data_IF_002250423062
#
_entry.id   IF_002250423062
#
_cell.length_a   1.000
_cell.length_b   1.000
_cell.length_c   1.000
_cell.angle_alpha   90.00
_cell.angle_beta   90.00
_cell.angle_gamma   90.00
#
_symmetry.space_group_name_H-M   'P 1'
#
loop_
_entity.id
_entity.type
_entity.pdbx_description
1 polymer ?
#
# COMPACT_ATOMS: atom_id res chain seq x y z
N UNK A 1 -14.26 -5.65 13.33
CA UNK A 1 -15.21 -5.39 12.39
C UNK A 1 -14.62 -4.83 11.07
N UNK A 2 -14.81 -5.13 10.07
CA UNK A 2 -14.49 -4.34 8.80
C UNK A 2 -15.13 -2.88 8.16
N UNK A 3 -14.47 -1.94 7.69
CA UNK A 3 -14.82 -0.60 7.49
C UNK A 3 -14.87 -0.78 6.09
N UNK A 4 -15.59 -0.23 4.91
CA UNK A 4 -15.39 -0.07 3.94
C UNK A 4 -16.07 1.49 3.58
N UNK A 5 -15.40 2.50 2.55
CA UNK A 5 -15.45 3.43 2.43
C UNK A 5 -16.44 2.92 0.84
N UNK A 6 -16.74 4.21 0.84
CA UNK A 6 -18.07 3.96 -0.40
C UNK A 6 -17.34 5.41 -1.55
N UNK A 7 -17.23 4.89 -2.35
CA UNK A 7 -16.73 5.60 -3.59
C UNK A 7 -17.28 6.94 -3.82
N UNK A 8 -16.71 7.84 -3.26
CA UNK A 8 -16.72 9.31 -4.05
C UNK A 8 -15.85 9.97 -5.26
N UNK A 9 -16.47 10.27 -6.27
CA UNK A 9 -15.75 10.46 -7.88
C UNK A 9 -14.69 11.68 -7.25
N UNK A 10 -13.44 11.13 -7.63
CA UNK A 10 -12.47 12.70 -7.47
C UNK A 10 -12.76 13.38 -8.88
N UNK A 11 -12.88 14.59 -8.92
CA UNK A 11 -12.76 15.66 -9.99
C UNK A 11 -11.70 16.26 -10.46
N UNK A 12 -11.34 16.31 -11.60
CA UNK A 12 -10.34 16.97 -12.64
C UNK A 12 -10.55 18.58 -12.44
N UNK A 13 -9.18 19.58 -12.07
CA UNK A 13 -9.15 20.70 -12.46
C UNK A 13 -9.29 21.23 -13.55
N UNK A 14 -9.77 22.34 -13.74
CA UNK A 14 -9.82 22.93 -15.46
C UNK A 14 -9.05 24.42 -14.35
N UNK A 15 -7.56 25.13 -15.57
CA UNK A 15 -7.54 26.22 -15.22
C UNK A 15 -8.01 27.50 -16.08
N UNK A 16 -8.78 28.04 -15.50
CA UNK A 16 -9.07 29.19 -15.97
C UNK A 16 -9.53 30.86 -14.81
N UNK A 17 -9.09 31.77 -14.72
CA UNK A 17 -9.23 32.78 -13.49
C UNK A 17 -10.46 33.47 -13.79
N UNK A 18 -11.58 33.70 -14.41
CA UNK A 18 -12.21 35.11 -14.90
C UNK A 18 -13.74 34.31 -14.88
N UNK A 19 -14.16 32.95 -14.80
CA UNK A 19 -15.12 32.16 -14.49
C UNK A 19 -15.65 32.42 -12.90
N UNK A 20 -17.21 33.10 -13.20
CA UNK A 20 -17.81 33.10 -11.59
C UNK A 20 -18.16 31.58 -11.59
N UNK A 21 -18.39 31.08 -10.90
CA UNK A 21 -19.08 29.48 -10.43
C UNK A 21 -19.97 29.21 -10.51
N UNK A 22 -20.72 28.96 -12.08
CA UNK A 22 -22.24 28.33 -12.30
C UNK A 22 -22.50 27.01 -11.09
N UNK A 23 -23.90 26.89 -10.64
CA UNK A 23 -24.25 26.50 -9.88
C UNK A 23 -24.23 25.25 -10.50
N UNK A 24 -23.46 23.94 -9.86
CA UNK A 24 -23.53 22.78 -10.29
C UNK A 24 -24.79 22.20 -10.60
N UNK A 25 -25.68 21.41 -11.82
CA UNK A 25 -26.18 20.46 -12.34
C UNK A 25 -26.24 19.81 -11.12
N UNK A 26 -27.39 19.27 -10.21
CA UNK A 26 -27.26 18.22 -9.31
C UNK A 26 -27.03 16.82 -10.07
N UNK A 27 -25.73 16.16 -9.72
CA UNK A 27 -25.16 15.19 -10.44
C UNK A 27 -25.90 14.21 -10.21
N UNK A 28 -26.63 13.59 -10.81
CA UNK A 28 -27.06 12.65 -11.26
C UNK A 28 -26.08 11.33 -9.74
N UNK A 29 -27.37 10.69 -9.77
CA UNK A 29 -26.99 9.42 -8.78
C UNK A 29 -26.47 8.43 -9.92
N UNK A 30 -25.54 7.47 -9.67
CA UNK A 30 -24.73 6.50 -10.21
C UNK A 30 -25.80 5.62 -10.50
N UNK A 31 -25.90 4.97 -11.22
CA UNK A 31 -27.30 3.64 -11.80
C UNK A 31 -27.44 3.18 -10.30
N UNK A 32 -28.24 2.39 -9.59
CA UNK A 32 -27.98 1.36 -9.00
C UNK A 32 -27.17 0.36 -9.25
N UNK A 33 -26.00 -0.01 -8.13
CA UNK A 33 -25.14 -1.59 -8.84
C UNK A 33 -25.76 -2.45 -8.95
N UNK A 34 -25.37 -3.28 -9.57
CA UNK A 34 -25.93 -5.09 -9.87
C UNK A 34 -26.25 -5.21 -8.82
N UNK A 35 -27.50 -5.92 -8.40
CA UNK A 35 -27.72 -7.06 -7.22
C UNK A 35 -26.66 -7.81 -6.76
N UNK A 36 -26.01 -8.09 -5.80
CA UNK A 36 -25.34 -9.24 -4.82
C UNK A 36 -25.63 -10.37 -5.24
N UNK A 37 -24.93 -11.16 -6.22
CA UNK A 37 -24.68 -12.79 -5.94
C UNK A 37 -25.49 -13.24 -4.88
N UNK A 38 -26.26 -14.53 -4.38
CA UNK A 38 -26.97 -15.06 -4.03
C UNK A 38 -25.86 -15.57 -2.09
N UNK A 39 -25.98 -15.33 -0.79
CA UNK A 39 -25.42 -15.56 0.18
C UNK A 39 -25.02 -16.43 0.05
N UNK A 40 -23.58 -17.09 -0.15
CA UNK A 40 -22.94 -18.10 -0.13
C UNK A 40 -23.17 -18.72 1.31
N UNK A 41 -23.60 -19.85 1.15
CA UNK A 41 -24.32 -20.44 2.76
C UNK A 41 -23.69 -20.68 3.86
N UNK A 42 -24.75 -20.14 4.74
CA UNK A 42 -24.47 -19.47 6.40
C UNK A 42 -23.04 -19.01 6.78
N UNK A 43 -23.52 -17.43 6.42
CA UNK A 43 -22.85 -16.39 6.83
C UNK A 43 -22.34 -16.91 8.36
N UNK A 44 -21.20 -16.74 8.85
CA UNK A 44 -20.71 -16.45 10.07
C UNK A 44 -21.40 -15.10 10.35
N UNK A 45 -21.75 -15.00 12.27
CA UNK A 45 -22.78 -14.30 12.76
C UNK A 45 -21.89 -12.92 12.76
N UNK A 46 -22.51 -11.55 11.98
CA UNK A 46 -21.71 -10.37 12.35
C UNK A 46 -20.63 -10.23 11.38
N UNK A 47 -20.72 -10.94 10.00
CA UNK A 47 -19.81 -10.13 9.09
C UNK A 47 -20.62 -9.21 8.34
N UNK A 48 -21.17 -8.23 8.53
CA UNK A 48 -21.33 -6.98 8.07
C UNK A 48 -20.22 -5.96 7.99
N UNK A 49 -20.23 -5.30 6.72
CA UNK A 49 -19.59 -4.45 6.70
C UNK A 49 -20.00 -3.11 6.91
N UNK A 50 -19.24 -2.38 8.00
CA UNK A 50 -19.84 -0.80 8.04
C UNK A 50 -19.27 -0.37 6.77
N UNK A 51 -20.40 0.58 6.32
CA UNK A 51 -19.76 1.60 5.45
C UNK A 51 -20.02 3.18 5.95
N UNK A 52 -19.12 4.04 5.53
CA UNK A 52 -18.81 5.15 6.20
C UNK A 52 -18.68 5.43 4.43
N UNK A 53 -19.46 6.84 4.74
CA UNK A 53 -19.38 7.52 3.39
C UNK A 53 -18.71 9.05 3.76
N UNK A 54 -18.32 9.26 4.27
CA UNK A 54 -17.79 10.64 4.76
C UNK A 54 -15.93 10.03 4.06
N UNK A 55 -15.39 11.04 3.70
CA UNK A 55 -14.16 11.23 2.98
C UNK A 55 -12.89 11.06 4.21
N UNK A 56 -11.66 10.64 3.53
CA UNK A 56 -10.56 10.03 4.47
C UNK A 56 -10.57 11.38 5.46
N UNK A 57 -10.31 10.77 6.69
CA UNK A 57 -10.45 12.48 7.66
C UNK A 57 -8.63 12.91 7.30
N UNK A 58 -7.81 11.93 7.01
CA UNK A 58 -6.17 12.33 6.69
C UNK A 58 -5.96 13.46 5.93
N UNK A 59 -6.80 13.66 4.78
CA UNK A 59 -6.95 14.79 3.46
C UNK A 59 -7.32 15.81 4.07
N UNK A 60 -8.41 15.99 5.53
CA UNK A 60 -8.84 17.57 5.65
C UNK A 60 -7.81 17.78 6.85
N UNK A 61 -7.74 16.96 7.98
CA UNK A 61 -6.65 17.23 8.66
C UNK A 61 -5.27 18.00 8.20
N UNK A 62 -4.65 16.99 6.78
CA UNK A 62 -3.17 17.28 6.64
C UNK A 62 -3.75 19.01 6.00
N UNK A 63 -4.71 19.60 5.49
CA UNK A 63 -4.87 20.75 5.26
C UNK A 63 -4.73 21.65 6.82
N UNK A 64 -5.34 21.36 7.30
CA UNK A 64 -5.54 21.86 8.98
C UNK A 64 -4.20 22.05 8.89
N UNK A 65 -3.58 21.24 9.09
CA UNK A 65 -1.75 20.76 10.19
C UNK A 65 -1.17 21.87 9.32
N UNK A 66 -1.08 22.21 7.86
CA UNK A 66 -0.13 22.68 6.90
C UNK A 66 -0.75 24.05 6.96
N UNK A 67 -2.22 24.66 7.20
CA UNK A 67 -2.18 25.99 7.24
C UNK A 67 -1.51 26.61 8.79
N UNK A 68 -2.14 25.31 9.75
CA UNK A 68 -1.30 26.23 11.34
C UNK A 68 0.11 26.20 11.19
N UNK A 69 0.80 25.32 10.69
CA UNK A 69 1.97 25.18 10.88
C UNK A 69 2.85 24.88 9.30
N UNK A 70 3.46 26.15 8.18
CA UNK A 70 3.65 26.17 7.03
C UNK A 70 4.69 25.78 7.42
N UNK A 71 5.73 26.12 7.97
CA UNK A 71 6.77 25.23 8.54
C UNK A 71 7.21 23.81 8.01
N UNK A 72 6.09 22.78 8.05
CA UNK A 72 6.22 21.56 7.98
C UNK A 72 6.41 21.31 6.50
N UNK A 73 5.57 22.00 5.41
CA UNK A 73 6.07 22.13 3.91
C UNK A 73 7.19 21.67 3.48
N UNK A 74 8.16 22.73 4.59
CA UNK A 74 9.67 22.94 3.97
C UNK A 74 10.49 21.36 4.85
N UNK A 75 10.03 20.31 5.24
CA UNK A 75 10.35 19.24 5.67
C UNK A 75 9.91 18.19 4.63
N UNK A 76 8.82 18.31 4.17
CA UNK A 76 8.23 16.96 2.77
C UNK A 76 9.14 17.42 1.40
N UNK A 77 10.15 17.23 1.72
CA UNK A 77 11.40 16.72 0.83
C UNK A 77 11.95 15.98 0.53
N UNK A 78 12.46 14.98 -0.79
CA UNK A 78 13.06 13.55 -0.72
C UNK A 78 14.60 13.56 0.26
N UNK A 79 14.30 12.51 0.28
CA UNK A 79 15.21 11.71 1.47
C UNK A 79 16.48 11.05 0.91
N UNK A 80 17.82 11.86 0.80
CA UNK A 80 18.86 11.00 -0.04
C UNK A 80 19.45 9.99 0.92
N UNK A 81 19.43 10.07 2.23
CA UNK A 81 20.01 9.01 2.86
C UNK A 81 19.40 7.78 2.64
N UNK A 82 18.15 7.59 2.23
CA UNK A 82 17.15 6.71 1.81
C UNK A 82 18.53 6.02 0.86
N UNK A 83 18.85 6.44 -0.14
CA UNK A 83 19.41 5.87 -1.13
C UNK A 83 20.78 4.91 -0.98
N UNK A 84 21.62 5.47 0.00
CA UNK A 84 22.83 5.16 0.67
C UNK A 84 22.64 4.18 1.44
N UNK A 85 21.34 4.03 2.29
CA UNK A 85 20.77 2.72 3.41
C UNK A 85 20.61 1.91 2.57
N UNK A 86 19.86 1.64 1.61
CA UNK A 86 19.21 0.49 0.54
C UNK A 86 20.31 0.29 -0.29
N UNK A 87 21.12 0.61 -1.07
CA UNK A 87 22.51 0.25 -1.44
C UNK A 87 23.37 -0.78 -0.05
N UNK A 88 23.60 -0.16 1.14
CA UNK A 88 24.15 -0.68 2.58
C UNK A 88 23.58 -1.93 2.25
N UNK A 89 21.93 -1.78 2.43
CA UNK A 89 21.63 -3.16 2.50
C UNK A 89 21.40 -4.26 1.59
N UNK A 90 21.32 -3.75 0.61
CA UNK A 90 21.71 -4.86 -1.04
C UNK A 90 23.33 -5.33 -0.68
N UNK A 91 24.08 -4.62 -0.80
CA UNK A 91 25.51 -5.20 -0.46
C UNK A 91 26.01 -5.84 1.10
N UNK A 92 25.08 -6.12 1.82
CA UNK A 92 25.05 -6.78 2.79
C UNK A 92 24.48 -7.97 2.73
N UNK A 93 23.19 -7.90 1.52
CA UNK A 93 22.29 -9.30 1.63
C UNK A 93 23.65 -9.66 0.83
N UNK A 94 24.46 -9.33 -0.60
CA UNK A 94 25.05 -10.46 -1.25
C UNK A 94 26.40 -10.74 -0.40
N UNK A 95 26.82 -9.96 0.19
CA UNK A 95 28.15 -10.35 1.36
C UNK A 95 27.40 -11.71 2.00
N UNK A 96 25.94 -11.59 2.52
CA UNK A 96 25.96 -12.58 3.49
C UNK A 96 25.25 -13.59 2.91
N UNK A 97 25.24 -14.02 1.41
CA UNK A 97 24.98 -15.25 0.39
C UNK A 97 26.26 -15.56 0.56
N UNK A 98 27.42 -15.08 -0.05
CA UNK A 98 28.43 -15.46 -0.20
C UNK A 98 29.21 -16.14 0.90
N UNK A 99 28.74 -15.43 1.99
CA UNK A 99 29.33 -16.07 3.60
C UNK A 99 28.55 -17.63 4.11
N UNK A 100 27.34 -17.32 3.38
CA UNK A 100 26.22 -18.58 4.25
C UNK A 100 26.44 -20.08 2.88
N UNK A 101 27.21 -19.55 2.14
CA UNK A 101 27.34 -21.09 0.69
C UNK A 101 27.62 -22.45 1.26
N UNK A 102 28.43 -22.12 2.34
CA UNK A 102 29.27 -23.39 2.66
C UNK A 102 28.92 -23.39 3.93
N UNK A 103 27.39 -23.22 4.35
CA UNK A 103 27.39 -23.45 5.78
C UNK A 103 26.25 -24.72 5.88
N UNK A 104 25.97 -25.69 7.28
CA UNK A 104 25.19 -26.66 6.89
C UNK A 104 23.73 -25.88 6.91
N UNK A 105 22.48 -26.74 6.71
CA UNK A 105 21.62 -26.23 6.41
C UNK A 105 21.22 -25.67 7.59
N UNK A 106 21.14 -26.38 8.49
CA UNK A 106 20.46 -25.78 9.85
C UNK A 106 21.46 -24.34 10.24
N UNK A 107 22.47 -24.01 10.07
CA UNK A 107 22.87 -22.38 10.63
C UNK A 107 22.37 -22.35 9.26
N UNK A 108 22.10 -22.27 8.01
CA UNK A 108 21.47 -21.71 7.13
C UNK A 108 20.16 -20.75 7.22
N UNK A 109 18.82 -21.83 7.88
CA UNK A 109 18.13 -21.69 8.47
C UNK A 109 18.29 -20.47 9.68
N UNK A 110 18.97 -20.88 10.78
CA UNK A 110 19.20 -19.83 11.85
C UNK A 110 19.83 -18.59 11.34
N UNK A 111 20.52 -18.54 10.59
CA UNK A 111 20.68 -16.71 10.01
C UNK A 111 19.87 -16.03 9.34
N UNK A 112 19.49 -17.16 8.13
CA UNK A 112 18.42 -16.68 7.23
C UNK A 112 16.92 -15.94 8.24
N UNK A 113 16.57 -16.82 9.50
CA UNK A 113 15.38 -16.25 10.47
C UNK A 113 15.93 -14.91 11.34
N UNK A 114 17.86 -15.16 11.73
CA UNK A 114 17.54 -14.38 12.80
C UNK A 114 18.11 -12.68 11.85
N UNK A 115 18.51 -12.84 11.19
CA UNK A 115 19.53 -11.93 10.15
C UNK A 115 18.83 -11.58 8.77
N UNK A 116 18.11 -12.53 7.77
CA UNK A 116 17.79 -12.13 6.96
C UNK A 116 16.38 -11.72 7.10
N UNK A 117 15.58 -11.92 7.90
CA UNK A 117 14.24 -11.41 8.39
C UNK A 117 14.12 -10.24 8.44
N UNK A 118 15.44 -9.47 9.57
CA UNK A 118 15.49 -8.28 9.70
C UNK A 118 15.34 -7.76 8.66
N UNK A 119 16.66 -7.78 7.59
CA UNK A 119 17.02 -6.90 6.34
C UNK A 119 15.90 -6.95 5.87
N UNK A 120 15.12 -8.03 5.07
CA UNK A 120 14.03 -8.08 4.39
C UNK A 120 12.72 -7.44 4.73
N UNK A 121 12.64 -7.22 5.84
CA UNK A 121 11.56 -6.65 6.27
C UNK A 121 11.87 -5.24 6.94
N UNK A 122 13.30 -4.49 6.61
CA UNK A 122 13.65 -3.35 6.25
C UNK A 122 13.77 -3.45 4.93
N UNK A 123 13.89 -3.81 4.15
CA UNK A 123 13.38 -4.06 2.97
C UNK A 123 12.72 -3.75 2.15
N UNK A 124 11.90 -4.46 2.83
CA UNK A 124 10.66 -4.19 2.42
C UNK A 124 9.48 -2.61 2.37
N UNK A 125 9.97 -1.96 3.06
CA UNK A 125 9.90 -1.01 4.00
C UNK A 125 10.56 0.38 2.94
N UNK A 126 11.61 -0.10 2.62
CA UNK A 126 12.55 1.27 1.67
C UNK A 126 11.72 0.48 0.61
N UNK A 127 11.38 -0.38 -0.12
CA UNK A 127 10.94 -0.51 -1.17
C UNK A 127 8.98 0.61 -0.98
N UNK A 128 8.60 0.14 -0.06
CA UNK A 128 7.09 1.14 0.73
C UNK A 128 7.46 2.78 0.22
N UNK A 129 8.96 3.00 0.87
CA UNK A 129 9.04 4.69 0.88
C UNK A 129 9.69 5.00 -1.01
N UNK A 130 10.00 4.07 -1.43
CA UNK A 130 10.52 4.15 -2.95
C UNK A 130 9.52 4.38 -3.90
N UNK A 131 8.02 3.80 -3.53
CA UNK A 131 6.80 3.40 -3.92
C UNK A 131 5.96 4.92 -3.91
N UNK A 132 6.44 5.52 -2.62
CA UNK A 132 5.97 6.93 -2.40
C UNK A 132 7.03 7.87 -3.49
N UNK A 133 7.85 7.68 -4.23
CA UNK A 133 9.16 8.53 -4.79
C UNK A 133 10.09 9.34 -3.28
N UNK A 134 10.07 8.91 -2.60
CA UNK A 134 10.93 9.90 -1.77
C UNK A 134 12.21 9.75 -1.76
N UNK A 135 12.84 8.77 -2.46
CA UNK A 135 14.07 8.36 -2.39
C UNK A 135 14.72 9.69 -3.67
N UNK A 136 14.07 10.19 -4.73
CA UNK A 136 14.33 11.17 -5.70
C UNK A 136 13.58 11.85 -6.00
N UNK A 137 12.17 11.87 -5.12
CA UNK A 137 11.85 12.84 -5.71
C UNK A 137 10.24 12.21 -6.96
N UNK A 138 8.98 13.36 -6.77
CA UNK A 138 8.25 12.94 -7.72
C UNK A 138 8.74 13.17 -8.99
N UNK A 139 9.54 14.57 -9.36
CA UNK A 139 10.16 14.67 -10.45
C UNK A 139 10.82 13.87 -10.97
N UNK A 140 11.58 12.81 -10.46
CA UNK A 140 12.04 11.77 -11.02
C UNK A 140 11.50 10.47 -11.07
N UNK A 141 10.10 10.18 -10.66
CA UNK A 141 9.79 9.21 -11.11
C UNK A 141 9.98 7.62 -11.46
N UNK A 142 10.74 8.23 -12.60
CA UNK A 142 11.31 6.26 -13.42
C UNK A 142 12.86 6.10 -12.60
N UNK A 143 13.31 7.40 -12.17
CA UNK A 143 14.53 6.76 -11.34
C UNK A 143 14.26 5.96 -10.04
N UNK A 144 12.96 6.34 -9.40
CA UNK A 144 12.67 5.40 -7.95
C UNK A 144 12.22 4.29 -8.47
N UNK A 145 11.48 3.70 -9.72
CA UNK A 145 11.34 3.10 -10.57
C UNK A 145 12.43 1.74 -10.54
N UNK A 146 13.65 2.28 -11.66
CA UNK A 146 14.38 1.95 -11.69
C UNK A 146 15.34 1.31 -10.12
N UNK A 147 15.29 2.14 -9.49
CA UNK A 147 15.70 1.85 -7.89
C UNK A 147 15.07 1.02 -7.05
N UNK A 148 13.33 0.89 -7.08
CA UNK A 148 12.94 0.21 -6.31
C UNK A 148 13.54 -1.78 -7.09
N UNK A 149 13.31 -1.64 -8.33
CA UNK A 149 14.17 -2.76 -9.02
C UNK A 149 15.54 -3.02 -8.64
N UNK A 150 16.15 -1.90 -8.28
CA UNK A 150 17.49 -2.69 -8.12
C UNK A 150 17.41 -3.04 -6.68
N UNK A 151 16.40 -2.20 -5.29
CA UNK A 151 16.46 -2.80 -4.05
C UNK A 151 15.63 -4.12 -3.98
N UNK A 152 15.01 -4.18 -4.92
CA UNK A 152 14.39 -5.99 -4.90
C UNK A 152 15.27 -6.91 -5.29
N UNK A 153 16.27 -6.92 -5.74
CA UNK A 153 16.97 -7.76 -6.44
C UNK A 153 17.43 -8.61 -5.23
N UNK A 154 17.74 -8.73 -3.64
CA UNK A 154 17.76 -9.67 -3.09
C UNK A 154 16.69 -10.15 -2.83
N UNK A 155 15.28 -9.87 -2.88
CA UNK A 155 14.29 -10.49 -2.47
C UNK A 155 14.16 -11.48 -3.63
N UNK A 156 14.20 -11.59 -4.90
CA UNK A 156 14.52 -12.84 -5.50
C UNK A 156 12.87 -12.98 -6.06
N UNK A 157 11.58 -12.16 -6.47
CA UNK A 157 10.34 -12.31 -6.58
C UNK A 157 10.34 -10.83 -7.14
N UNK A 158 9.81 -10.50 -8.14
CA UNK A 158 9.27 -9.46 -8.94
C UNK A 158 8.56 -8.52 -8.50
N UNK A 159 8.57 -7.96 -7.18
CA UNK A 159 7.44 -7.69 -5.84
C UNK A 159 7.53 -6.27 -6.44
N UNK A 160 8.25 -5.34 -6.28
CA UNK A 160 8.72 -3.47 -6.54
C UNK A 160 7.53 -2.84 -7.35
N UNK A 161 7.36 -3.64 -8.39
CA UNK A 161 6.29 -2.68 -9.54
C UNK A 161 4.99 -3.22 -8.78
N UNK A 162 4.77 -4.52 -8.81
CA UNK A 162 3.19 -4.40 -8.09
C UNK A 162 2.43 -4.09 -7.43
N UNK A 163 3.67 -4.13 -6.17
CA UNK A 163 3.34 -2.95 -4.71
C UNK A 163 3.24 -1.91 -5.42
N UNK A 164 4.02 -1.00 -5.52
CA UNK A 164 3.96 0.00 -6.19
C UNK A 164 2.73 0.67 -6.90
N UNK A 165 1.96 -0.35 -7.31
CA UNK A 165 0.55 0.10 -8.25
C UNK A 165 -0.26 -0.41 -7.11
N UNK A 166 -0.36 -1.35 -6.60
CA UNK A 166 -1.41 -1.70 -5.92
C UNK A 166 -1.60 -0.78 -4.67
N UNK A 167 -0.03 -0.59 -3.80
CA UNK A 167 0.15 0.25 -2.07
C UNK A 167 -0.26 1.94 -2.76
N UNK A 168 -0.16 2.36 -4.03
CA UNK A 168 -0.64 3.87 -4.24
C UNK A 168 -1.97 3.71 -4.67
N UNK A 169 -2.91 2.71 -5.25
CA UNK A 169 -4.17 2.53 -5.69
C UNK A 169 -5.20 2.45 -3.83
N UNK A 170 -4.58 1.95 -2.90
CA UNK A 170 -4.46 1.60 -1.74
C UNK A 170 -4.36 2.98 -1.06
N UNK A 171 -3.32 3.71 -1.10
CA UNK A 171 -3.50 5.09 -0.54
C UNK A 171 -4.59 6.26 -1.21
N UNK A 172 -4.96 6.00 -2.42
CA UNK A 172 -5.40 6.69 -3.08
C UNK A 172 -7.12 6.95 -2.75
N UNK A 173 -7.23 5.15 -2.82
CA UNK A 173 -8.75 4.86 -2.22
C UNK A 173 -8.99 4.15 -1.07
N UNK A 174 -8.18 4.49 -0.36
CA UNK A 174 -8.02 3.81 1.15
C UNK A 174 -10.15 3.26 1.49
N UNK A 175 -9.78 1.91 2.03
CA UNK A 175 -11.46 1.63 2.53
C UNK A 175 -12.31 0.92 0.77
N UNK A 176 -11.80 1.80 -0.17
CA UNK A 176 -12.53 2.02 -1.38
C UNK A 176 -12.99 0.49 -1.89
N UNK A 177 -14.77 0.12 -1.78
CA UNK A 177 -14.57 -1.74 -2.07
C UNK A 177 -14.19 -1.81 -3.64
N UNK A 178 -13.63 -3.07 -3.48
CA UNK A 178 -12.72 -3.44 -4.93
C UNK A 178 -11.68 -2.69 -5.77
N UNK A 179 -11.00 -1.90 -4.77
CA UNK A 179 -10.18 -1.01 -5.77
C UNK A 179 -8.73 -1.13 -4.43
N UNK A 180 -9.22 -0.89 -3.27
CA UNK A 180 -7.81 -0.88 -2.14
C UNK A 180 -8.31 -2.55 -1.48
N UNK A 181 -6.94 -3.11 -2.00
CA UNK A 181 -6.61 -4.68 -1.77
C UNK A 181 -6.41 -4.92 -0.34
N UNK A 182 -6.07 -3.87 0.64
CA UNK A 182 -6.27 -4.40 2.08
C UNK A 182 -7.53 -5.03 2.84
N UNK A 183 -8.81 -4.57 2.00
CA UNK A 183 -9.77 -4.82 2.53
C UNK A 183 -10.64 -6.55 1.84
N UNK A 184 -10.58 -7.36 3.15
CA UNK A 184 -11.36 -9.01 2.49
C UNK A 184 -11.99 -8.65 1.61
N UNK A 185 -12.83 -9.64 0.67
CA UNK A 185 -13.68 -9.14 -0.04
C UNK A 185 -15.10 -10.33 0.36
N UNK A 186 -16.13 -10.50 -0.67
CA UNK A 186 -17.14 -10.77 0.65
C UNK A 186 -17.26 -12.25 0.57
N UNK A 187 -16.25 -12.63 -0.13
CA UNK A 187 -15.62 -14.15 0.02
C UNK A 187 -14.62 -14.22 1.38
N UNK A 188 -13.44 -13.56 1.42
CA UNK A 188 -12.91 -13.67 1.92
C UNK A 188 -13.33 -13.62 3.33
N UNK A 189 -13.93 -12.54 3.94
CA UNK A 189 -14.66 -12.50 4.70
C UNK A 189 -15.37 -13.53 5.39
N UNK A 190 -16.69 -13.82 4.88
CA UNK A 190 -17.16 -15.35 4.93
C UNK A 190 -16.08 -16.51 4.91
N UNK A 191 -15.10 -16.63 4.49
CA UNK A 191 -13.77 -17.87 4.98
C UNK A 191 -13.41 -17.95 5.52
N UNK A 192 -12.89 -16.47 5.25
CA UNK A 192 -11.28 -16.21 6.77
C UNK A 192 -12.41 -16.01 7.84
N UNK A 193 -13.42 -16.27 8.16
CA UNK A 193 -14.10 -16.15 9.23
C UNK A 193 -13.95 -16.16 10.79
N UNK A 194 -12.68 -17.45 10.89
CA UNK A 194 -12.02 -17.95 12.46
C UNK A 194 -10.86 -17.12 12.49
N UNK A 195 -10.78 -17.07 14.34
CA UNK A 195 -9.16 -16.89 14.21
C UNK A 195 -8.16 -17.39 13.66
N UNK A 196 -8.05 -18.83 13.20
CA UNK A 196 -6.89 -19.55 12.78
C UNK A 196 -7.04 -19.14 11.80
N UNK A 197 -8.39 -18.98 10.55
CA UNK A 197 -7.93 -18.41 9.12
C UNK A 197 -7.84 -16.96 9.02
N UNK A 198 -8.61 -16.45 9.94
CA UNK A 198 -7.96 -14.81 10.43
C UNK A 198 -5.86 -15.04 10.26
N UNK A 199 -5.66 -15.70 10.77
CA UNK A 199 -3.91 -15.78 10.99
C UNK A 199 -3.29 -16.04 9.25
N UNK A 200 -3.90 -16.92 9.00
CA UNK A 200 -3.33 -17.69 7.90
C UNK A 200 -3.30 -16.57 6.28
N UNK A 201 -4.93 -15.58 6.58
CA UNK A 201 -4.86 -14.38 5.54
C UNK A 201 -3.82 -13.39 5.75
N UNK A 202 -3.46 -13.05 7.06
CA UNK A 202 -2.85 -12.35 7.37
C UNK A 202 -1.09 -12.42 6.61
N UNK A 203 -1.11 -14.21 6.77
CA UNK A 203 0.51 -14.77 5.97
C UNK A 203 0.17 -14.55 5.11
N UNK A 204 -1.07 -14.63 4.25
CA UNK A 204 -1.28 -14.73 2.87
C UNK A 204 -0.97 -13.45 2.34
N UNK A 205 -1.26 -12.06 2.65
CA UNK A 205 -1.47 -10.94 2.53
C UNK A 205 -0.38 -10.76 1.80
N UNK A 206 1.13 -10.57 1.59
CA UNK A 206 2.37 -10.35 1.36
C UNK A 206 2.50 -11.07 -0.28
N UNK A 207 2.01 -12.73 -0.59
CA UNK A 207 1.56 -13.14 -1.83
C UNK A 207 -0.02 -12.65 -2.62
N UNK A 208 -0.97 -11.92 -2.10
CA UNK A 208 -1.83 -11.20 -2.60
C UNK A 208 -1.13 -9.61 -3.38
N UNK A 209 -0.50 -9.18 -2.61
CA UNK A 209 0.00 -8.27 -3.23
C UNK A 209 1.33 -8.06 -4.15
N UNK A 210 2.05 -9.06 -4.44
CA UNK A 210 3.08 -9.61 -5.32
C UNK A 210 2.53 -10.33 -7.05
N UNK A 211 1.22 -10.71 -6.84
CA UNK A 211 0.50 -11.33 -7.81
C UNK A 211 -0.45 -10.59 -8.24
#
# INVERSE_FOLDING_TARGET
TFTRLGAAASAVASTDPHREPEPRPARELPLPLPPLPPPWGAACPGVDFEWVYTDQPHADQDQEILAKYPEIKSLMKPDSNLIWIIIMMVLTQLVAFYLVKDLDWKWVIFWAYVFGSCINHSMTLAIHEISHNFAFGHHKALWNRWFGMFANLPIGVPYSISFKRYHMDHHRYLGADGIDVDIPTDFEGWFFCTTFRKFLWVILQPLFYAF
#
